data_IF_733160207731
#
_entry.id   IF_733160207731
#
_cell.length_a   1.000
_cell.length_b   1.000
_cell.length_c   1.000
_cell.angle_alpha   90.00
_cell.angle_beta   90.00
_cell.angle_gamma   90.00
#
_symmetry.space_group_name_H-M   'P 1'
#
loop_
_entity.id
_entity.type
_entity.pdbx_description
1 polymer ?
#
# COMPACT_ATOMS: atom_id res chain seq x y z
N UNK A 1 -18.78 -7.07 -5.00
CA UNK A 1 -17.83 -6.62 -5.15
C UNK A 1 -16.12 -7.46 -4.74
N UNK A 2 -15.25 -7.03 -5.59
CA UNK A 2 -14.48 -8.08 -5.01
C UNK A 2 -12.88 -6.86 -4.43
N UNK A 3 -12.51 -8.17 -3.53
CA UNK A 3 -11.31 -7.81 -2.67
C UNK A 3 -10.32 -8.01 -2.56
N UNK A 4 -9.16 -7.61 -3.64
CA UNK A 4 -7.55 -7.84 -3.41
C UNK A 4 -7.23 -7.58 -2.49
N UNK A 5 -6.01 -8.17 -2.18
CA UNK A 5 -5.24 -7.84 -0.33
C UNK A 5 -4.00 -8.42 -0.69
N UNK A 6 -2.62 -7.50 -0.54
CA UNK A 6 -1.32 -7.75 -0.62
C UNK A 6 -1.21 -7.04 0.89
N UNK A 7 -0.31 -8.06 1.48
CA UNK A 7 0.50 -8.45 2.97
C UNK A 7 2.00 -8.51 2.75
N UNK A 8 2.44 -7.17 2.95
CA UNK A 8 4.13 -6.94 3.03
C UNK A 8 4.19 -7.45 4.70
N UNK A 9 5.68 -7.86 5.07
CA UNK A 9 6.05 -7.69 6.35
C UNK A 9 7.77 -7.79 5.97
N UNK A 10 7.74 -6.75 6.87
CA UNK A 10 9.44 -6.58 7.17
C UNK A 10 9.74 -7.38 7.85
N UNK A 11 11.04 -7.97 7.14
CA UNK A 11 11.69 -9.16 7.92
C UNK A 11 13.32 -8.89 8.58
N UNK A 12 13.81 -7.63 7.71
CA UNK A 12 14.91 -7.06 7.73
C UNK A 12 15.16 -5.57 8.41
N UNK A 13 15.28 -5.05 9.26
CA UNK A 13 15.82 -3.61 9.93
C UNK A 13 14.81 -2.55 9.19
N UNK A 14 14.97 -1.40 9.44
CA UNK A 14 13.87 -0.05 9.22
C UNK A 14 14.00 0.21 7.71
N UNK A 15 12.76 0.92 7.58
CA UNK A 15 12.83 1.51 6.42
C UNK A 15 12.56 3.28 6.34
N UNK A 16 13.23 3.99 5.98
CA UNK A 16 13.01 5.52 6.57
C UNK A 16 11.86 6.04 5.51
N UNK A 17 11.75 7.09 6.23
CA UNK A 17 10.24 8.01 5.72
C UNK A 17 10.30 8.15 4.49
N UNK A 18 9.48 8.18 3.73
CA UNK A 18 9.11 8.22 2.22
C UNK A 18 10.13 7.69 1.33
N UNK A 19 10.32 6.58 1.43
CA UNK A 19 11.21 5.31 1.04
C UNK A 19 10.10 4.49 -0.01
N UNK A 20 10.28 4.88 -1.37
CA UNK A 20 8.91 3.93 -2.37
C UNK A 20 9.34 2.32 -1.68
N UNK A 21 7.96 1.80 -1.87
CA UNK A 21 7.83 0.38 -1.79
C UNK A 21 6.99 -0.01 -3.10
N UNK A 22 7.32 -0.83 -3.71
CA UNK A 22 6.71 -1.32 -4.80
C UNK A 22 5.84 -2.50 -4.23
N UNK A 23 4.41 -2.34 -4.01
CA UNK A 23 4.03 -3.52 -3.35
C UNK A 23 4.02 -4.82 -3.72
N UNK A 24 4.08 -4.71 -5.40
CA UNK A 24 4.32 -6.62 -5.60
C UNK A 24 5.66 -7.15 -5.72
N UNK A 25 6.54 -6.56 -5.45
CA UNK A 25 8.33 -6.45 -5.39
C UNK A 25 8.99 -5.72 -4.44
N UNK A 26 8.88 -5.21 -3.52
CA UNK A 26 9.68 -4.56 -2.81
C UNK A 26 11.06 -4.53 -2.16
N UNK A 27 11.43 -6.12 -3.17
CA UNK A 27 12.74 -6.45 -2.86
C UNK A 27 13.20 -7.26 -1.95
N UNK A 28 14.55 -7.30 -1.30
CA UNK A 28 14.83 -8.15 0.26
C UNK A 28 14.32 -7.54 1.09
N UNK A 29 14.11 -8.16 2.29
CA UNK A 29 13.92 -8.03 3.44
C UNK A 29 12.37 -7.58 3.61
N UNK A 30 11.94 -8.57 3.00
CA UNK A 30 10.19 -7.88 2.79
C UNK A 30 9.44 -9.63 2.39
N UNK A 31 8.68 -10.30 3.34
CA UNK A 31 7.77 -11.44 3.44
C UNK A 31 6.79 -10.90 2.65
N UNK A 32 5.84 -11.47 1.72
CA UNK A 32 5.08 -11.23 0.54
C UNK A 32 3.72 -12.09 0.74
N UNK A 33 2.57 -11.95 1.25
CA UNK A 33 1.32 -12.58 1.16
C UNK A 33 0.04 -12.33 0.37
N UNK A 34 -0.58 -13.16 -0.05
CA UNK A 34 -1.48 -12.60 -0.79
C UNK A 34 -1.13 -12.59 -1.93
N UNK A 35 -2.55 -11.21 -2.74
CA UNK A 35 -2.27 -11.53 -4.25
C UNK A 35 -1.90 -10.09 -4.85
N UNK A 36 -1.43 -9.81 -5.73
CA UNK A 36 -0.67 -9.02 -6.42
C UNK A 36 -2.00 -7.42 -6.66
N UNK A 37 -1.73 -6.35 -6.28
CA UNK A 37 -2.55 -5.57 -6.57
C UNK A 37 -2.20 -3.84 -7.37
N UNK A 38 -2.64 -4.05 -8.37
CA UNK A 38 -2.19 -3.06 -9.21
C UNK A 38 -3.33 -1.87 -9.21
N UNK A 39 -2.85 -1.07 -9.68
CA UNK A 39 -3.70 0.62 -10.12
C UNK A 39 -3.14 1.27 -11.47
N UNK A 40 -4.03 1.70 -11.93
CA UNK A 40 -4.00 2.96 -13.00
C UNK A 40 -3.82 4.09 -12.58
N UNK A 41 -3.59 4.64 -11.57
CA UNK A 41 -3.27 5.83 -11.07
C UNK A 41 -3.74 6.32 -9.74
N UNK A 42 -3.20 7.58 -9.55
CA UNK A 42 -3.65 8.23 -7.84
C UNK A 42 -4.97 8.10 -7.65
N UNK A 43 -5.47 8.06 -8.83
CA UNK A 43 -7.05 8.50 -8.20
C UNK A 43 -8.06 7.38 -7.83
N UNK A 44 -7.63 6.08 -8.66
CA UNK A 44 -7.61 4.48 -8.13
C UNK A 44 -6.63 4.19 -6.86
N UNK A 45 -5.72 4.92 -6.64
CA UNK A 45 -5.63 4.39 -5.58
C UNK A 45 -6.27 4.75 -3.59
N UNK A 46 -6.38 6.53 -4.56
CA UNK A 46 -7.28 7.12 -3.06
C UNK A 46 -8.52 6.74 -3.06
N UNK A 47 -9.36 5.85 -4.31
CA UNK A 47 -10.61 5.84 -3.97
C UNK A 47 -10.92 4.46 -4.13
N UNK A 48 -10.33 3.55 -3.88
CA UNK A 48 -10.34 2.18 -3.96
C UNK A 48 -9.91 1.60 -2.91
N UNK A 49 -9.13 2.34 -2.33
CA UNK A 49 -7.46 1.05 -1.83
C UNK A 49 -7.73 1.87 -0.12
N UNK A 50 -7.35 0.95 0.53
CA UNK A 50 -7.05 0.93 2.11
C UNK A 50 -5.47 0.85 2.13
N UNK A 51 -5.03 1.14 3.00
CA UNK A 51 -3.81 1.00 3.72
C UNK A 51 -3.72 0.67 4.90
N UNK A 52 -3.12 -0.48 5.64
CA UNK A 52 -2.95 -0.47 6.84
C UNK A 52 -1.78 -1.07 7.08
N UNK A 53 -1.68 -0.43 8.72
CA UNK A 53 -0.03 -0.48 8.84
C UNK A 53 -0.14 -1.25 10.43
N UNK A 54 0.11 -2.53 10.76
CA UNK A 54 -0.39 -3.36 11.81
C UNK A 54 -1.67 -3.16 12.67
N UNK A 55 -2.28 -3.57 11.57
CA UNK A 55 -3.95 -3.29 11.87
C UNK A 55 -4.91 -2.18 11.79
N UNK A 56 -3.89 -1.27 11.82
CA UNK A 56 -4.57 0.15 11.57
C UNK A 56 -4.51 0.78 10.37
N UNK A 57 -5.95 1.37 10.21
CA UNK A 57 -5.79 1.93 9.13
C UNK A 57 -4.96 3.10 8.69
N UNK A 58 -4.66 3.64 7.10
CA UNK A 58 -4.03 4.59 7.07
C UNK A 58 -4.69 5.66 6.51
N UNK A 59 -4.18 6.73 6.44
CA UNK A 59 -4.63 8.10 5.69
C UNK A 59 -4.15 7.76 4.52
N UNK A 60 -4.73 7.92 3.12
CA UNK A 60 -3.70 8.22 1.99
C UNK A 60 -4.11 8.99 1.04
N UNK A 61 -3.66 9.31 0.31
CA UNK A 61 -2.72 10.83 -0.43
C UNK A 61 -2.25 10.13 -1.54
N UNK A 62 -2.29 11.10 -2.99
CA UNK A 62 -1.57 10.76 -3.95
C UNK A 62 -0.70 11.74 -4.03
N UNK A 63 0.39 12.10 -3.00
CA UNK A 63 1.28 12.94 -3.27
C UNK A 63 1.97 13.42 -1.58
N UNK A 64 3.05 13.25 -1.33
CA UNK A 64 3.66 13.11 0.42
C UNK A 64 3.13 14.81 0.78
N UNK A 65 2.46 14.71 1.82
CA UNK A 65 1.86 16.07 2.34
C UNK A 65 1.68 15.24 4.08
N UNK A 66 1.80 16.57 5.15
CA UNK A 66 2.01 16.24 6.10
C UNK A 66 0.57 15.80 6.90
N UNK A 67 -0.96 15.34 6.04
CA UNK A 67 -1.80 14.85 6.44
C UNK A 67 -2.09 13.67 6.18
N UNK A 68 -1.03 12.85 5.61
CA UNK A 68 -1.25 11.58 5.06
C UNK A 68 -0.08 11.15 6.23
N UNK A 69 -0.69 9.67 5.82
CA UNK A 69 0.38 8.34 6.23
C UNK A 69 1.05 7.31 5.69
N UNK A 70 0.30 7.50 4.18
CA UNK A 70 1.06 7.02 2.89
C UNK A 70 0.53 7.53 1.68
N UNK A 71 1.08 7.72 0.95
CA UNK A 71 0.83 8.00 -0.64
C UNK A 71 1.08 7.10 -1.49
N UNK A 72 0.64 7.74 -2.66
CA UNK A 72 0.59 6.42 -3.91
C UNK A 72 1.55 7.24 -4.85
N UNK A 73 2.88 6.64 -4.80
CA UNK A 73 3.58 7.21 -5.82
C UNK A 73 3.69 7.17 -7.58
N UNK A 74 4.39 8.01 -7.89
CA UNK A 74 3.81 7.83 -9.15
C UNK A 74 3.79 7.03 -10.30
N UNK A 75 4.87 5.79 -10.12
CA UNK A 75 4.59 4.21 -10.40
C UNK A 75 3.83 3.63 -10.40
N UNK A 76 3.22 3.23 -10.82
CA UNK A 76 1.77 2.28 -10.12
C UNK A 76 2.14 1.00 -9.61
N UNK A 77 1.30 0.71 -8.96
CA UNK A 77 1.92 0.09 -7.63
C UNK A 77 3.06 0.42 -6.45
N UNK A 78 3.23 1.08 -5.96
CA UNK A 78 4.17 2.21 -5.08
C UNK A 78 3.74 2.59 -4.41
N UNK A 79 4.47 2.15 -2.96
CA UNK A 79 3.74 3.40 -2.19
C UNK A 79 4.53 3.72 -1.31
N UNK A 80 5.00 5.41 -0.66
CA UNK A 80 5.55 5.09 0.25
C UNK A 80 4.85 5.49 1.68
N UNK A 81 5.52 5.71 3.07
CA UNK A 81 5.01 5.77 3.87
C UNK A 81 5.77 7.21 4.45
N UNK A 82 4.63 8.33 4.88
CA UNK A 82 5.66 9.50 5.58
C UNK A 82 5.93 9.40 7.17
N UNK A 83 6.17 8.05 7.58
CA UNK A 83 6.63 7.43 9.09
C UNK A 83 8.03 6.49 8.65
N UNK A 84 8.85 6.09 9.71
CA UNK A 84 9.63 4.97 9.73
C UNK A 84 9.12 4.14 9.80
N UNK A 85 8.94 2.63 8.93
CA UNK A 85 8.88 1.22 9.23
C UNK A 85 9.57 0.47 10.02
N UNK A 86 9.25 -0.11 10.70
CA UNK A 86 10.55 -1.06 11.55
C UNK A 86 10.56 -2.88 11.26
N UNK A 87 11.24 -3.40 11.65
CA UNK A 87 11.01 -4.73 11.79
C UNK A 87 10.06 -5.43 11.91
N UNK A 88 9.62 -6.39 11.86
CA UNK A 88 7.86 -6.94 11.69
C UNK A 88 6.72 -5.94 11.84
N UNK A 89 7.02 -4.81 11.31
CA UNK A 89 5.52 -4.27 10.76
C UNK A 89 4.85 -5.08 9.74
N UNK A 90 3.89 -5.00 9.61
CA UNK A 90 2.90 -5.17 8.98
C UNK A 90 2.22 -3.87 7.97
N UNK A 91 2.27 -4.26 6.70
CA UNK A 91 1.46 -3.62 5.71
C UNK A 91 0.45 -4.37 5.20
N UNK A 92 -0.34 -3.87 4.73
CA UNK A 92 -1.73 -4.45 4.11
C UNK A 92 -2.47 -3.59 3.76
N UNK A 93 -2.46 -3.74 1.87
CA UNK A 93 -3.06 -2.88 0.79
C UNK A 93 -4.32 -3.50 0.03
N UNK A 94 -5.32 -3.30 0.35
CA UNK A 94 -6.16 -3.75 0.62
C UNK A 94 -6.69 -2.65 -0.96
N UNK A 95 -7.16 -3.79 -1.96
CA UNK A 95 -7.73 -2.95 -3.48
C UNK A 95 -9.58 -3.52 -3.29
N UNK A 96 -10.40 -2.74 -3.94
CA UNK A 96 -12.01 -2.89 -3.65
C UNK A 96 -12.27 -2.43 -5.16
N UNK A 97 -12.34 -3.76 -5.77
CA UNK A 97 -13.04 -3.48 -7.15
C UNK A 97 -14.75 -3.72 -7.27
N UNK A 98 -15.33 -2.65 -7.55
CA UNK A 98 -16.63 -2.61 -7.69
C UNK A 98 -16.91 -3.50 -9.38
N UNK A 99 -17.76 -4.64 -8.83
CA UNK A 99 -18.38 -5.59 -9.97
C UNK A 99 -19.19 -4.65 -10.94
N UNK A 100 -19.43 -5.08 -11.61
CA UNK A 100 -21.00 -3.97 -12.04
C UNK A 100 -21.30 -5.44 -12.38
N UNK A 101 -22.38 -4.92 -11.25
CA UNK A 101 -23.80 -6.22 -11.65
C UNK A 101 -24.19 -5.66 -13.10
N UNK A 102 -24.01 -6.59 -13.66
CA UNK A 102 -24.96 -6.16 -15.39
C UNK A 102 -26.53 -6.22 -14.81
N UNK A 103 -27.25 -4.93 -15.13
CA UNK A 103 -28.09 -4.89 -14.97
C UNK A 103 -28.51 -4.60 -13.82
#
# INVERSE_FOLDING_TARGET
MQVDRRVLVRTAGHIDANTTIDINDPGPGWALLGVPVTFSGSTEFTETTQVYRNGEIQLTGASASADNDVYFVAVSGSIAFEMKLHTNDVVQVWKFTQTTASG
#
